data_IF_949628232290
#
_entry.id   IF_949628232290
#
_cell.length_a   1.000
_cell.length_b   1.000
_cell.length_c   1.000
_cell.angle_alpha   90.00
_cell.angle_beta   90.00
_cell.angle_gamma   90.00
#
_symmetry.space_group_name_H-M   'P 1'
#
loop_
_entity.id
_entity.type
_entity.pdbx_description
1 polymer ?
#
# COMPACT_ATOMS: atom_id res chain seq x y z
N UNK A 1 17.09 -12.13 -11.79
CA UNK A 1 18.47 -11.92 -10.56
C UNK A 1 19.38 -11.26 -11.47
N UNK A 2 20.04 -11.12 -12.82
CA UNK A 2 20.81 -10.56 -13.26
C UNK A 2 21.32 -8.80 -13.07
N UNK A 3 19.83 -8.10 -12.66
CA UNK A 3 19.72 -6.89 -12.40
C UNK A 3 20.09 -6.42 -11.16
N UNK A 4 20.27 -7.44 -10.36
CA UNK A 4 20.33 -7.14 -8.93
C UNK A 4 21.85 -7.38 -8.35
N UNK A 5 22.70 -7.64 -9.79
CA UNK A 5 24.21 -7.36 -9.04
C UNK A 5 24.75 -6.60 -9.90
N UNK A 6 23.83 -5.48 -10.60
CA UNK A 6 24.22 -3.91 -11.19
C UNK A 6 24.36 -3.23 -10.10
N UNK A 7 25.69 -2.36 -9.82
CA UNK A 7 25.85 -1.35 -9.22
C UNK A 7 25.09 0.03 -9.34
N UNK A 8 24.12 0.78 -8.84
CA UNK A 8 23.62 1.73 -8.48
C UNK A 8 22.40 1.91 -9.39
N UNK A 9 21.63 0.45 -9.93
CA UNK A 9 20.23 0.56 -10.07
C UNK A 9 19.24 0.24 -9.09
N UNK A 10 18.53 0.66 -9.02
CA UNK A 10 16.99 0.60 -7.89
C UNK A 10 16.13 -0.22 -8.69
N UNK A 11 16.12 -1.85 -8.40
CA UNK A 11 14.50 -2.78 -8.91
C UNK A 11 13.16 -2.42 -8.61
N UNK A 12 12.67 -2.05 -9.05
CA UNK A 12 11.11 -1.93 -8.70
C UNK A 12 10.23 -3.02 -9.00
N UNK A 13 9.64 -4.01 -8.81
CA UNK A 13 8.79 -4.92 -8.89
C UNK A 13 7.07 -4.19 -8.29
N UNK A 14 6.73 -4.46 -9.86
CA UNK A 14 4.99 -4.00 -9.35
C UNK A 14 4.13 -5.22 -9.66
N UNK A 15 3.26 -5.21 -8.10
CA UNK A 15 3.06 -7.11 -7.92
C UNK A 15 1.21 -6.21 -8.09
N UNK A 16 0.91 -5.14 -8.08
CA UNK A 16 -0.61 -4.47 -8.45
C UNK A 16 -1.54 -5.19 -9.17
N UNK A 17 -1.29 -6.12 -9.92
CA UNK A 17 -2.35 -6.43 -10.88
C UNK A 17 -2.38 -8.34 -10.69
N UNK A 18 -1.94 -8.43 -9.73
CA UNK A 18 -1.55 -9.90 -9.09
C UNK A 18 -2.83 -9.90 -8.29
N UNK A 19 -3.16 -11.24 -8.12
CA UNK A 19 -4.13 -11.23 -6.70
C UNK A 19 -3.33 -11.86 -5.82
N UNK A 20 -3.73 -11.80 -4.03
CA UNK A 20 -3.54 -11.83 -3.24
C UNK A 20 -2.22 -13.11 -2.64
N UNK A 21 -2.67 -14.35 -3.82
CA UNK A 21 -2.26 -15.65 -3.22
C UNK A 21 -0.51 -15.02 -4.51
N UNK A 22 -0.86 -14.82 -5.38
CA UNK A 22 0.16 -14.54 -6.38
C UNK A 22 0.87 -13.64 -5.89
N UNK A 23 0.72 -12.59 -5.38
CA UNK A 23 1.31 -11.17 -4.65
C UNK A 23 2.11 -12.39 -3.50
N UNK A 24 1.80 -12.74 -2.81
CA UNK A 24 2.22 -13.88 -1.46
C UNK A 24 3.15 -14.72 -2.39
N UNK A 25 3.13 -15.67 -3.03
CA UNK A 25 3.93 -16.50 -4.24
C UNK A 25 5.28 -15.65 -4.21
N UNK A 26 4.58 -15.25 -5.15
CA UNK A 26 6.25 -13.42 -6.10
C UNK A 26 6.73 -13.33 -4.71
N UNK A 27 6.96 -12.94 -3.69
CA UNK A 27 7.42 -12.34 -2.49
C UNK A 27 7.93 -13.35 -1.85
N UNK A 28 7.96 -14.80 -1.91
CA UNK A 28 8.40 -15.81 -1.13
C UNK A 28 9.49 -16.67 -2.34
N UNK A 29 9.02 -16.32 -3.64
CA UNK A 29 10.01 -16.31 -4.62
C UNK A 29 11.51 -15.83 -4.38
N UNK A 30 10.79 -14.35 -4.72
CA UNK A 30 11.70 -13.23 -4.08
C UNK A 30 12.71 -13.13 -3.03
N UNK A 31 12.32 -13.45 -1.95
CA UNK A 31 13.16 -13.20 -1.08
C UNK A 31 14.00 -14.76 -1.03
N UNK A 32 13.62 -15.45 -1.01
CA UNK A 32 14.63 -17.23 -1.13
C UNK A 32 15.97 -16.95 -2.38
N UNK A 33 15.17 -16.54 -3.77
CA UNK A 33 16.03 -16.13 -4.56
C UNK A 33 17.33 -15.07 -4.26
N UNK A 34 16.84 -13.67 -3.54
CA UNK A 34 17.59 -12.91 -2.57
C UNK A 34 18.33 -12.96 -1.99
N UNK A 35 17.88 -13.98 -0.93
CA UNK A 35 18.67 -14.25 0.30
C UNK A 35 20.43 -15.01 -0.51
N UNK A 36 19.74 -16.19 -1.18
CA UNK A 36 20.74 -16.96 -2.06
C UNK A 36 21.60 -15.90 -2.72
N UNK A 37 21.29 -14.68 -3.78
CA UNK A 37 22.04 -13.59 -3.77
C UNK A 37 23.24 -13.30 -3.24
N UNK A 38 22.53 -12.57 -1.72
CA UNK A 38 22.95 -11.80 -1.31
C UNK A 38 24.41 -13.01 -0.22
N UNK A 39 23.89 -14.02 0.00
CA UNK A 39 25.17 -15.01 0.41
C UNK A 39 25.95 -15.04 -0.07
N UNK A 40 26.13 -14.91 -1.35
CA UNK A 40 27.14 -14.80 -2.47
C UNK A 40 28.17 -13.53 -2.99
N UNK A 41 27.20 -12.15 -2.78
CA UNK A 41 27.38 -11.45 -3.01
C UNK A 41 27.62 -10.01 -2.23
N UNK A 42 26.80 -10.18 -1.37
CA UNK A 42 26.29 -9.35 -0.52
C UNK A 42 25.04 -8.40 -0.69
N UNK A 43 24.57 -8.63 -2.13
CA UNK A 43 23.42 -7.49 -2.34
C UNK A 43 22.44 -8.20 -2.97
N UNK A 44 21.00 -7.79 -2.48
CA UNK A 44 20.94 -6.21 -2.36
C UNK A 44 21.21 -5.92 -1.53
N UNK A 45 21.96 -4.26 -0.99
CA UNK A 45 21.80 -3.81 0.47
C UNK A 45 20.32 -3.52 0.89
N UNK A 46 19.50 -3.13 0.42
CA UNK A 46 18.34 -2.91 0.94
C UNK A 46 17.30 -3.59 0.24
N UNK A 47 16.32 -3.58 0.94
CA UNK A 47 14.88 -4.36 0.30
C UNK A 47 13.94 -3.88 1.25
N UNK A 48 13.14 -3.22 0.45
CA UNK A 48 11.64 -2.60 0.74
C UNK A 48 10.32 -3.40 0.34
N UNK A 49 9.94 -3.38 1.29
CA UNK A 49 8.13 -4.12 1.07
C UNK A 49 6.99 -2.56 1.24
N UNK A 50 6.37 -2.65 0.22
CA UNK A 50 5.40 -1.48 0.48
C UNK A 50 4.09 -2.45 0.58
N UNK A 51 3.10 -1.99 1.03
CA UNK A 51 1.93 -2.14 2.22
C UNK A 51 1.97 -3.97 2.47
N UNK A 52 3.01 -4.23 3.14
CA UNK A 52 3.45 -4.92 4.08
C UNK A 52 2.43 -5.86 4.47
N UNK A 53 1.19 -5.33 5.00
CA UNK A 53 0.34 -5.75 5.26
C UNK A 53 -0.37 -7.26 4.66
N UNK A 54 -0.45 -6.92 3.44
CA UNK A 54 -0.96 -7.89 2.29
C UNK A 54 -0.30 -9.03 2.35
N UNK A 55 0.94 -9.04 2.05
CA UNK A 55 2.07 -10.31 1.96
C UNK A 55 2.38 -11.03 3.43
N UNK A 56 2.37 -9.88 4.11
CA UNK A 56 2.86 -10.80 5.58
C UNK A 56 1.83 -10.75 6.42
N UNK A 57 0.62 -11.06 6.56
CA UNK A 57 -0.56 -10.81 7.61
C UNK A 57 -0.72 -12.15 8.16
N UNK A 58 -1.27 -11.69 9.59
CA UNK A 58 -1.67 -12.56 10.36
C UNK A 58 -2.11 -13.78 10.29
N UNK A 59 -2.69 -13.88 8.94
CA UNK A 59 -3.73 -15.14 8.53
C UNK A 59 -2.82 -16.11 7.49
N UNK A 60 -1.44 -15.09 7.06
CA UNK A 60 -0.78 -16.39 6.16
C UNK A 60 -0.09 -17.20 7.69
N UNK A 61 -0.02 -18.61 7.43
CA UNK A 61 0.47 -19.45 7.98
C UNK A 61 2.20 -18.86 7.31
N UNK A 62 2.65 -18.28 8.40
CA UNK A 62 4.14 -18.48 8.37
C UNK A 62 4.97 -19.36 7.67
N UNK A 63 4.90 -19.23 6.01
CA UNK A 63 5.80 -20.35 5.82
C UNK A 63 6.82 -19.85 5.85
N UNK A 64 8.26 -20.51 5.84
CA UNK A 64 9.96 -20.65 6.45
C UNK A 64 10.43 -18.82 6.16
N UNK A 65 9.75 -17.79 5.61
CA UNK A 65 10.15 -16.42 5.21
C UNK A 65 10.62 -16.28 6.98
N UNK A 66 11.93 -16.65 7.12
CA UNK A 66 12.99 -15.69 8.28
C UNK A 66 13.06 -14.64 7.95
N UNK A 67 12.41 -13.39 8.42
CA UNK A 67 13.02 -11.97 7.82
C UNK A 67 14.81 -12.31 8.43
N UNK A 68 14.94 -12.58 9.23
CA UNK A 68 16.11 -12.68 10.01
C UNK A 68 17.35 -13.04 8.91
N UNK A 69 17.53 -14.08 7.97
CA UNK A 69 18.38 -14.25 6.56
C UNK A 69 18.48 -12.95 5.78
N UNK A 70 17.85 -12.23 6.27
CA UNK A 70 17.53 -10.94 5.28
C UNK A 70 18.00 -9.33 6.02
N UNK A 71 19.29 -9.28 6.08
CA UNK A 71 19.25 -7.75 7.44
C UNK A 71 19.22 -6.48 6.78
N UNK A 72 18.62 -5.93 6.69
CA UNK A 72 18.43 -4.41 6.18
C UNK A 72 16.92 -4.76 5.01
N UNK A 73 15.54 -5.05 5.58
CA UNK A 73 14.43 -4.62 4.95
C UNK A 73 13.85 -4.11 5.54
N UNK A 74 13.03 -2.94 4.34
CA UNK A 74 12.17 -1.66 5.35
C UNK A 74 10.75 -2.14 5.14
N UNK A 75 9.58 -2.43 6.34
CA UNK A 75 8.42 -2.65 6.20
C UNK A 75 7.79 -1.56 5.56
N UNK A 76 7.34 -1.09 4.54
CA UNK A 76 6.00 0.15 5.03
C UNK A 76 4.52 -0.31 4.90
N UNK A 77 3.89 0.40 5.68
CA UNK A 77 2.39 -0.15 5.85
C UNK A 77 1.84 0.94 6.48
N UNK A 78 0.39 1.07 6.26
CA UNK A 78 -0.77 1.99 6.99
C UNK A 78 -1.58 1.27 8.16
N UNK A 79 -1.41 -0.32 8.07
CA UNK A 79 -1.98 -1.14 8.72
C UNK A 79 -0.85 -1.98 9.48
N UNK A 80 -0.16 -1.80 10.58
CA UNK A 80 0.61 -2.72 11.19
C UNK A 80 -0.23 -3.76 11.76
N UNK A 81 -1.26 -3.57 12.51
CA UNK A 81 -2.00 -4.46 13.30
C UNK A 81 -2.46 -5.88 12.62
N UNK A 82 -2.45 -5.67 11.10
CA UNK A 82 -2.74 -6.67 10.48
C UNK A 82 -1.71 -7.63 9.76
N UNK A 83 0.06 -7.27 10.46
CA UNK A 83 0.70 -8.01 10.38
C UNK A 83 1.19 -8.81 11.12
N UNK A 84 1.56 -9.90 10.80
CA UNK A 84 2.23 -11.39 12.00
C UNK A 84 2.93 -10.78 13.35
N UNK A 85 2.45 -11.73 14.15
CA UNK A 85 3.38 -11.39 15.35
C UNK A 85 5.06 -11.35 14.97
N UNK A 86 5.15 -12.73 14.41
CA UNK A 86 6.22 -13.19 14.55
C UNK A 86 7.36 -12.02 13.80
N UNK A 87 6.80 -11.42 12.37
CA UNK A 87 7.58 -10.57 11.80
C UNK A 87 7.77 -9.21 12.67
N UNK A 88 6.51 -8.64 13.30
CA UNK A 88 6.68 -7.56 14.45
C UNK A 88 7.55 -8.12 15.42
N UNK A 89 7.78 -8.87 16.10
CA UNK A 89 8.77 -9.68 16.61
C UNK A 89 10.66 -9.07 16.30
N UNK A 90 10.57 -9.75 14.96
CA UNK A 90 11.43 -9.62 13.90
C UNK A 90 12.13 -7.98 13.70
N UNK A 91 11.14 -6.71 13.98
CA UNK A 91 11.71 -5.87 13.62
C UNK A 91 12.30 -4.80 14.49
N UNK A 92 13.25 -4.21 14.41
CA UNK A 92 14.53 -3.94 15.48
C UNK A 92 14.01 -2.20 15.54
N UNK A 93 13.75 -1.54 14.63
CA UNK A 93 13.26 0.13 14.09
C UNK A 93 11.91 0.47 13.78
N UNK A 94 11.85 1.25 14.47
CA UNK A 94 10.10 1.85 13.64
C UNK A 94 10.22 3.18 13.89
N UNK A 95 9.76 3.41 12.00
CA UNK A 95 9.36 4.93 12.21
C UNK A 95 8.16 5.04 11.81
N UNK A 96 7.37 5.86 12.43
CA UNK A 96 5.86 5.96 12.65
C UNK A 96 5.28 7.58 12.70
N UNK A 97 4.53 7.73 11.75
CA UNK A 97 3.97 8.85 10.98
C UNK A 97 2.43 9.01 11.40
N UNK A 98 1.92 10.09 12.16
CA UNK A 98 1.01 10.54 12.67
C UNK A 98 0.56 9.79 14.26
N UNK A 99 -0.50 9.25 14.26
CA UNK A 99 -1.15 9.13 15.94
C UNK A 99 -0.63 8.07 16.61
N UNK A 100 0.58 8.67 17.36
CA UNK A 100 1.28 7.72 17.96
C UNK A 100 0.61 6.95 19.03
N UNK A 101 -0.38 6.75 19.43
CA UNK A 101 -1.34 6.01 20.42
C UNK A 101 -1.01 4.83 19.25
N UNK A 102 -1.54 4.20 18.12
CA UNK A 102 -1.41 3.30 17.42
C UNK A 102 -0.34 2.29 17.81
N UNK A 103 0.83 2.85 18.15
CA UNK A 103 2.65 2.01 18.00
C UNK A 103 2.22 1.21 19.21
N UNK A 104 2.15 1.45 20.47
CA UNK A 104 2.05 0.90 21.69
C UNK A 104 1.66 -0.48 21.39
N UNK A 105 -0.01 -0.34 20.99
CA UNK A 105 -0.95 -1.56 21.08
C UNK A 105 -0.23 -2.54 20.19
N UNK A 106 0.52 -2.92 19.42
CA UNK A 106 1.39 -3.10 18.08
C UNK A 106 1.82 -4.09 18.96
N UNK A 107 2.59 -3.94 19.69
CA UNK A 107 3.90 -4.85 19.94
C UNK A 107 3.80 -5.67 21.21
N UNK A 108 2.64 -5.63 21.62
CA UNK A 108 2.05 -6.27 22.67
C UNK A 108 3.09 -6.64 23.67
N UNK A 109 2.58 -5.37 25.10
CA UNK A 109 3.68 -5.69 26.29
C UNK A 109 4.86 -5.23 26.65
N UNK A 110 5.63 -5.11 26.28
CA UNK A 110 7.09 -3.90 26.13
C UNK A 110 7.23 -2.40 26.78
N UNK A 111 5.58 -2.19 26.93
CA UNK A 111 4.93 -0.58 26.93
C UNK A 111 4.99 -0.34 28.47
N UNK A 112 5.00 -1.46 29.36
CA UNK A 112 4.96 -0.86 30.55
C UNK A 112 5.93 -0.02 30.97
N UNK A 113 6.85 0.26 30.62
CA UNK A 113 8.29 1.51 30.95
C UNK A 113 8.63 2.00 29.75
N UNK A 114 7.48 1.92 28.73
CA UNK A 114 7.25 2.95 27.47
C UNK A 114 6.84 4.69 27.67
N UNK A 115 7.17 5.59 27.72
CA UNK A 115 6.51 6.74 27.76
C UNK A 115 5.64 6.91 26.56
N UNK A 116 4.53 7.63 26.97
CA UNK A 116 3.70 7.17 25.35
C UNK A 116 4.10 8.42 24.51
N UNK A 117 4.67 8.32 23.27
CA UNK A 117 5.05 9.48 22.13
C UNK A 117 3.74 10.42 22.78
N UNK A 118 4.49 12.04 22.73
CA UNK A 118 3.57 13.07 22.61
C UNK A 118 3.24 12.71 21.45
N UNK A 119 1.62 13.96 21.00
CA UNK A 119 1.18 13.92 20.12
C UNK A 119 1.70 14.16 19.09
N UNK A 120 2.18 13.58 18.03
CA UNK A 120 2.64 14.69 17.00
C UNK A 120 2.32 15.13 15.82
N UNK A 121 2.63 16.26 15.35
CA UNK A 121 1.46 16.90 14.59
C UNK A 121 2.29 16.91 13.43
N UNK A 122 1.45 17.06 12.50
CA UNK A 122 1.75 17.33 10.85
C UNK A 122 3.27 17.60 10.55
N UNK A 123 4.55 16.88 10.04
CA UNK A 123 5.29 17.01 9.76
C UNK A 123 6.49 16.53 10.87
N UNK A 124 6.18 15.72 11.82
CA UNK A 124 6.42 15.27 12.79
C UNK A 124 6.52 13.57 12.42
N UNK A 125 7.73 12.65 12.63
CA UNK A 125 7.83 11.45 13.02
C UNK A 125 8.17 10.49 14.33
N UNK A 126 8.21 9.69 15.29
CA UNK A 126 8.26 8.73 16.11
C UNK A 126 9.38 7.77 15.57
N UNK A 127 10.64 7.76 15.53
CA UNK A 127 11.63 6.92 15.73
C UNK A 127 11.77 6.42 16.83
N UNK A 128 11.67 5.25 16.99
CA UNK A 128 11.95 4.47 18.33
C UNK A 128 12.84 2.78 17.42
N UNK A 129 13.44 3.23 18.25
CA UNK A 129 14.98 1.87 18.24
C UNK A 129 14.81 1.07 19.00
N UNK A 130 14.48 -0.53 19.64
CA UNK A 130 14.15 -1.00 20.35
C UNK A 130 15.46 -1.25 21.19
N UNK A 131 16.40 -1.00 20.58
CA UNK A 131 17.85 -1.15 21.64
C UNK A 131 17.51 0.83 22.76
N UNK A 132 16.34 0.91 22.37
CA UNK A 132 16.32 2.73 23.36
C UNK A 132 15.41 2.51 24.17
N UNK A 133 15.61 2.86 25.38
CA UNK A 133 14.24 2.87 26.35
C UNK A 133 13.41 3.77 26.08
N UNK A 134 13.68 4.67 25.01
CA UNK A 134 12.41 5.84 25.04
C UNK A 134 12.74 6.34 23.22
N UNK A 135 11.26 6.30 22.55
CA UNK A 135 11.19 6.75 21.65
C UNK A 135 11.59 8.22 21.03
N UNK A 136 11.65 8.71 20.01
CA UNK A 136 12.36 10.15 19.98
C UNK A 136 11.41 10.78 18.56
N UNK A 137 11.21 11.65 19.09
CA UNK A 137 10.43 12.93 18.07
C UNK A 137 11.49 13.37 17.22
N UNK A 138 11.42 13.27 15.33
CA UNK A 138 12.11 13.59 14.51
C UNK A 138 11.20 14.98 13.73
N UNK A 139 11.50 15.78 13.55
CA UNK A 139 10.96 16.47 12.27
C UNK A 139 11.31 16.61 10.49
N UNK A 140 10.28 15.77 10.33
CA UNK A 140 10.38 14.91 8.79
C UNK A 140 10.46 16.48 7.58
N UNK A 141 11.88 16.28 6.63
CA UNK A 141 12.22 17.47 6.06
C UNK A 141 11.14 17.25 4.88
N UNK A 142 10.18 17.98 4.32
CA UNK A 142 8.75 18.01 3.38
C UNK A 142 9.91 17.53 1.80
N UNK A 143 8.90 16.48 1.80
CA UNK A 143 9.39 15.87 0.38
C UNK A 143 9.44 17.09 -0.86
N UNK A 144 10.80 17.06 -1.40
CA UNK A 144 11.30 18.19 -2.61
C UNK A 144 9.98 17.90 -3.89
N UNK A 145 9.43 16.70 -3.66
CA UNK A 145 8.26 16.31 -4.70
C UNK A 145 7.01 16.61 -3.92
N UNK A 146 6.16 17.24 -4.64
CA UNK A 146 4.90 17.60 -3.68
C UNK A 146 4.09 16.08 -4.27
N UNK A 147 4.20 15.47 -3.80
CA UNK A 147 2.94 13.91 -3.39
C UNK A 147 1.42 14.16 -4.07
N UNK A 148 0.73 13.63 -5.14
CA UNK A 148 -0.04 14.00 -5.34
C UNK A 148 -0.93 12.75 -4.16
N UNK A 149 -0.76 13.32 -2.92
CA UNK A 149 -0.99 12.28 -1.57
C UNK A 149 -2.33 12.33 -1.56
N UNK A 150 -3.40 13.08 -2.36
CA UNK A 150 -4.55 13.26 -1.94
C UNK A 150 -5.52 12.29 -2.76
N UNK A 151 -5.06 11.72 -3.12
CA UNK A 151 -6.15 10.02 -4.08
C UNK A 151 -5.80 8.84 -3.04
N UNK A 152 -5.09 8.34 -2.57
CA UNK A 152 -4.53 7.61 -1.69
C UNK A 152 -5.33 7.31 -0.37
N UNK A 153 -5.50 8.43 0.26
CA UNK A 153 -6.05 8.24 1.70
C UNK A 153 -7.65 6.83 1.60
N UNK A 154 -8.30 6.94 0.56
CA UNK A 154 -9.56 6.56 0.92
C UNK A 154 -9.71 5.37 -0.11
N UNK A 155 -8.35 5.09 -1.15
CA UNK A 155 -8.24 3.91 -1.64
C UNK A 155 -7.84 2.45 -0.68
N UNK A 156 -7.39 3.29 0.41
CA UNK A 156 -6.91 1.78 1.03
C UNK A 156 -7.69 1.73 2.58
N UNK A 157 -8.05 3.37 2.70
CA UNK A 157 -8.74 3.77 4.41
C UNK A 157 -10.23 3.40 4.16
N UNK A 158 -10.80 3.28 5.78
CA UNK A 158 -11.76 3.30 5.88
C UNK A 158 -12.62 4.59 5.62
N UNK A 159 -14.06 4.94 5.33
CA UNK A 159 -14.66 5.77 4.81
C UNK A 159 -15.48 5.92 6.25
N UNK A 160 -15.74 4.74 6.72
CA UNK A 160 -16.48 4.65 7.98
C UNK A 160 -17.71 4.36 7.57
N UNK A 161 -18.67 3.51 8.78
CA UNK A 161 -19.80 3.09 8.48
C UNK A 161 -21.11 3.95 7.32
N UNK A 162 -21.13 5.26 7.76
CA UNK A 162 -22.40 6.14 7.25
C UNK A 162 -21.72 6.60 5.55
N UNK A 163 -20.80 6.13 5.28
CA UNK A 163 -20.24 6.55 4.12
C UNK A 163 -19.49 4.97 2.86
N UNK A 164 -19.78 4.31 3.47
CA UNK A 164 -19.50 2.77 2.85
C UNK A 164 -20.22 2.88 1.77
N UNK A 165 -20.14 1.83 0.63
CA UNK A 165 -20.46 1.53 -0.25
C UNK A 165 -21.25 0.71 -0.39
N UNK A 166 -23.07 0.25 -0.29
CA UNK A 166 -23.70 -1.15 -0.14
C UNK A 166 -24.25 -1.51 -1.29
N UNK A 167 -23.50 -2.46 -1.45
CA UNK A 167 -23.87 -3.63 -2.69
C UNK A 167 -25.34 -4.18 -2.36
N UNK A 168 -25.77 -4.28 -1.29
CA UNK A 168 -27.37 -4.87 -1.01
C UNK A 168 -27.74 -4.29 0.24
N UNK A 169 -29.30 -3.84 0.43
CA UNK A 169 -30.06 -3.15 1.65
C UNK A 169 -30.42 -4.30 2.25
N UNK A 170 -29.88 -5.34 2.21
CA UNK A 170 -30.53 -5.79 3.55
C UNK A 170 -30.10 -5.69 4.57
N UNK A 171 -30.65 -5.78 5.65
CA UNK A 171 -30.44 -5.17 7.31
C UNK A 171 -29.81 -6.44 8.02
N UNK A 172 -29.78 -7.29 7.39
CA UNK A 172 -29.50 -8.54 8.45
C UNK A 172 -28.15 -9.06 8.40
N UNK A 173 -27.86 -8.47 6.61
CA UNK A 173 -26.10 -8.63 6.12
C UNK A 173 -25.55 -7.74 5.10
N UNK A 174 -25.76 -6.68 5.46
CA UNK A 174 -25.16 -5.76 4.22
C UNK A 174 -24.11 -6.04 3.47
N UNK A 175 -23.64 -6.31 2.14
CA UNK A 175 -22.38 -6.28 1.85
C UNK A 175 -21.93 -4.68 1.45
N UNK A 176 -21.32 -4.30 2.40
CA UNK A 176 -20.52 -3.08 2.40
C UNK A 176 -19.30 -2.77 1.81
N UNK A 177 -18.56 -1.84 0.99
CA UNK A 177 -17.74 -1.90 1.18
C UNK A 177 -17.27 -0.33 1.83
N UNK A 178 -15.88 -0.84 2.65
CA UNK A 178 -15.41 0.50 3.04
C UNK A 178 -14.10 1.27 2.43
N UNK A 179 -13.81 1.03 1.50
CA UNK A 179 -12.59 1.78 0.88
C UNK A 179 -12.63 1.00 -0.71
N UNK A 180 -12.03 1.31 -1.35
CA UNK A 180 -11.86 1.12 -3.15
C UNK A 180 -11.41 -0.40 -3.30
N UNK A 181 -10.45 -1.17 -2.40
CA UNK A 181 -10.04 -2.42 -2.20
C UNK A 181 -11.53 -3.59 -1.90
N UNK A 182 -11.87 -3.27 -0.92
CA UNK A 182 -13.50 -3.77 -0.36
C UNK A 182 -14.45 -3.92 -1.66
N UNK A 183 -14.32 -2.61 -2.53
CA UNK A 183 -15.44 -2.31 -3.42
C UNK A 183 -15.02 -3.39 -4.15
N UNK A 184 -13.46 -3.57 -4.84
CA UNK A 184 -13.36 -4.53 -6.02
C UNK A 184 -13.80 -6.13 -5.21
N UNK A 185 -13.22 -6.24 -4.10
CA UNK A 185 -13.33 -7.89 -3.53
C UNK A 185 -14.61 -8.17 -3.61
N UNK A 186 -15.68 -7.64 -2.67
CA UNK A 186 -16.97 -7.46 -2.86
C UNK A 186 -17.80 -7.43 -4.07
N UNK A 187 -17.33 -6.40 -5.01
CA UNK A 187 -17.47 -6.36 -6.56
C UNK A 187 -17.47 -7.56 -7.45
N UNK A 188 -16.78 -8.80 -6.93
CA UNK A 188 -16.56 -10.20 -7.79
C UNK A 188 -17.75 -10.48 -7.33
N UNK A 189 -18.00 -10.50 -6.10
CA UNK A 189 -18.50 -11.64 -5.27
C UNK A 189 -20.17 -11.51 -5.71
N UNK A 190 -20.47 -10.27 -6.27
CA UNK A 190 -22.08 -9.81 -5.94
C UNK A 190 -22.50 -10.58 -7.38
N UNK A 191 -23.73 -10.71 -7.10
CA UNK A 191 -24.81 -11.56 -8.23
C UNK A 191 -24.58 -10.45 -9.47
N UNK A 192 -24.81 -10.44 -10.64
CA UNK A 192 -25.20 -9.47 -11.54
C UNK A 192 -25.93 -8.86 -11.75
N UNK A 193 -27.19 -9.10 -11.37
CA UNK A 193 -27.89 -8.42 -11.48
C UNK A 193 -27.97 -7.28 -10.26
N UNK A 194 -27.17 -7.44 -9.23
CA UNK A 194 -26.68 -6.38 -8.15
C UNK A 194 -26.29 -5.67 -8.97
N UNK A 195 -24.82 -5.91 -9.65
CA UNK A 195 -24.10 -5.14 -10.05
C UNK A 195 -24.46 -3.98 -11.52
N UNK A 196 -25.31 -4.67 -12.44
CA UNK A 196 -26.16 -4.10 -13.58
C UNK A 196 -26.75 -2.75 -13.00
N UNK A 197 -27.92 -2.91 -12.02
CA UNK A 197 -28.37 -2.22 -10.68
C UNK A 197 -27.42 -0.82 -10.75
N UNK A 198 -26.72 -0.76 -10.24
CA UNK A 198 -25.58 -0.11 -9.65
C UNK A 198 -25.29 0.43 -10.84
N UNK A 199 -24.64 -0.18 -11.77
CA UNK A 199 -23.88 0.20 -12.80
C UNK A 199 -25.16 1.72 -13.99
N UNK A 200 -26.29 0.63 -14.03
CA UNK A 200 -27.50 1.97 -14.67
C UNK A 200 -27.98 2.51 -13.30
N UNK A 201 -27.55 2.74 -12.67
CA UNK A 201 -27.98 3.45 -11.82
C UNK A 201 -27.30 5.17 -11.16
N UNK A 202 -25.74 4.86 -11.87
CA UNK A 202 -24.82 5.91 -11.95
C UNK A 202 -24.23 5.61 -10.55
N UNK A 203 -24.29 4.76 -9.36
CA UNK A 203 -23.67 4.71 -8.42
C UNK A 203 -22.55 4.89 -8.08
N UNK A 204 -21.75 3.58 -8.97
CA UNK A 204 -20.15 3.85 -8.51
C UNK A 204 -19.49 5.26 -8.71
N UNK A 205 -20.02 5.48 -10.25
CA UNK A 205 -19.51 7.30 -10.30
C UNK A 205 -19.86 8.27 -9.22
N UNK A 206 -21.00 8.58 -8.71
CA UNK A 206 -21.90 8.96 -7.82
C UNK A 206 -20.52 8.45 -6.10
N UNK A 207 -20.34 7.38 -5.74
CA UNK A 207 -19.52 7.45 -4.72
C UNK A 207 -18.13 7.93 -4.94
N UNK A 208 -17.46 7.29 -6.37
CA UNK A 208 -15.65 7.76 -6.68
C UNK A 208 -15.96 8.88 -6.41
N UNK A 209 -17.03 10.18 -6.37
CA UNK A 209 -16.79 11.42 -7.02
C UNK A 209 -16.90 11.87 -5.23
N UNK A 210 -18.54 11.85 -4.65
CA UNK A 210 -18.67 12.21 -3.21
C UNK A 210 -17.95 11.51 -2.10
N UNK A 211 -17.71 10.40 -2.20
CA UNK A 211 -17.15 9.53 -1.04
C UNK A 211 -15.28 9.30 -1.40
N UNK A 212 -14.72 8.80 -2.50
CA UNK A 212 -13.57 8.80 -2.17
C UNK A 212 -13.07 9.88 -2.94
N UNK A 213 -13.63 10.92 -3.23
CA UNK A 213 -13.20 12.05 -3.43
C UNK A 213 -11.83 12.13 -4.61
N UNK A 214 -12.46 11.19 -5.90
CA UNK A 214 -11.72 11.47 -6.89
C UNK A 214 -12.22 11.57 -8.25
N UNK A 215 -12.01 12.38 -9.01
CA UNK A 215 -12.95 13.25 -9.92
C UNK A 215 -12.66 12.28 -11.12
N UNK A 216 -11.68 11.79 -11.46
CA UNK A 216 -10.38 11.35 -12.68
C UNK A 216 -11.60 10.03 -12.40
N UNK A 217 -11.37 9.06 -11.34
CA UNK A 217 -11.89 7.56 -10.99
C UNK A 217 -13.32 7.84 -11.62
N UNK A 218 -14.35 9.02 -11.08
CA UNK A 218 -15.95 9.10 -11.33
C UNK A 218 -16.12 9.05 -12.56
N UNK A 219 -14.92 10.31 -13.23
CA UNK A 219 -15.57 10.02 -14.69
C UNK A 219 -15.38 8.45 -15.70
N UNK A 220 -14.08 8.14 -15.37
CA UNK A 220 -14.08 7.10 -15.75
C UNK A 220 -15.49 5.72 -15.81
N UNK A 221 -15.40 5.85 -14.16
CA UNK A 221 -17.06 4.79 -14.18
C UNK A 221 -18.34 5.63 -14.59
N UNK A 222 -18.48 6.86 -14.66
CA UNK A 222 -19.39 7.58 -15.84
C UNK A 222 -19.54 7.52 -16.84
N UNK A 223 -18.35 7.09 -17.76
CA UNK A 223 -18.51 6.62 -18.57
C UNK A 223 -18.78 4.76 -18.93
N UNK A 224 -18.25 4.34 -18.22
CA UNK A 224 -18.83 2.84 -17.83
C UNK A 224 -20.56 2.88 -17.86
N UNK A 225 -20.82 3.28 -17.19
CA UNK A 225 -21.96 3.56 -16.66
C UNK A 225 -22.95 3.96 -17.89
N UNK A 226 -22.66 4.99 -18.33
CA UNK A 226 -23.29 5.19 -20.03
C UNK A 226 -23.38 4.36 -20.84
N UNK A 227 -22.65 3.18 -20.89
CA UNK A 227 -22.50 2.47 -22.24
C UNK A 227 -23.66 1.50 -22.11
N UNK A 228 -24.87 1.85 -23.07
CA UNK A 228 -25.79 0.73 -23.22
C UNK A 228 -25.43 -0.74 -23.18
N UNK A 229 -24.78 -1.00 -23.67
CA UNK A 229 -23.99 -2.18 -24.21
C UNK A 229 -23.26 -2.74 -22.95
N UNK A 230 -22.82 -2.04 -22.10
CA UNK A 230 -21.96 -2.70 -20.76
C UNK A 230 -22.46 -3.85 -20.43
N UNK A 231 -21.29 -5.06 -20.50
CA UNK A 231 -21.86 -6.37 -19.80
C UNK A 231 -21.24 -6.14 -18.43
N UNK A 232 -21.60 -7.18 -17.58
CA UNK A 232 -21.42 -7.49 -15.77
C UNK A 232 -19.88 -7.36 -16.20
N UNK A 233 -19.15 -8.29 -16.80
CA UNK A 233 -17.90 -8.76 -16.94
C UNK A 233 -17.09 -8.11 -17.44
N UNK A 234 -17.56 -6.86 -18.60
CA UNK A 234 -16.55 -5.82 -19.00
C UNK A 234 -17.07 -4.79 -18.48
N UNK A 235 -17.81 -4.29 -17.56
CA UNK A 235 -18.10 -3.33 -16.62
C UNK A 235 -17.20 -3.78 -15.48
N UNK A 236 -17.09 -4.85 -14.71
CA UNK A 236 -15.95 -4.90 -13.39
C UNK A 236 -14.82 -4.81 -14.17
N UNK A 237 -14.32 -5.68 -15.13
CA UNK A 237 -12.67 -4.82 -15.58
C UNK A 237 -12.56 -4.04 -15.90
N UNK A 238 -13.15 -3.40 -16.42
CA UNK A 238 -12.82 -1.33 -16.94
C UNK A 238 -12.86 -0.94 -15.67
N UNK A 239 -13.88 -0.99 -14.86
CA UNK A 239 -14.11 -0.39 -13.15
C UNK A 239 -12.96 -0.89 -12.34
N UNK A 240 -12.49 -1.76 -12.35
CA UNK A 240 -11.09 -3.13 -11.47
C UNK A 240 -9.68 -2.12 -12.19
N UNK A 241 -10.16 -1.57 -13.68
CA UNK A 241 -8.72 -1.11 -14.26
C UNK A 241 -8.40 0.15 -14.24
N UNK A 242 -9.54 0.70 -13.68
CA UNK A 242 -9.40 2.35 -13.55
C UNK A 242 -8.92 2.69 -12.19
N UNK A 243 -9.78 1.80 -11.49
CA UNK A 243 -9.33 2.00 -9.61
C UNK A 243 -7.77 1.38 -9.79
N UNK A 244 -7.30 0.56 -10.27
CA UNK A 244 -6.03 0.01 -10.89
C UNK A 244 -5.00 1.09 -11.01
N UNK A 245 -5.47 1.37 -12.55
CA UNK A 245 -4.83 2.31 -13.06
C UNK A 245 -4.44 4.06 -12.30
N UNK A 246 -5.44 4.57 -11.53
CA UNK A 246 -5.64 5.57 -10.52
C UNK A 246 -5.04 5.87 -9.29
N UNK A 247 -5.19 4.25 -8.73
CA UNK A 247 -4.53 4.31 -7.13
C UNK A 247 -3.63 2.93 -7.01
N UNK A 248 -3.31 2.07 -8.19
CA UNK A 248 -2.10 1.55 -7.97
C UNK A 248 -1.29 1.83 -9.93
N UNK A 249 -0.37 3.04 -9.57
CA UNK A 249 0.45 3.03 -10.47
C UNK A 249 1.24 4.27 -10.15
N UNK A 250 2.37 4.17 -10.35
CA UNK A 250 4.01 4.35 -9.89
C UNK A 250 4.36 6.18 -10.00
N UNK A 251 5.59 6.15 -8.97
CA UNK A 251 5.88 7.66 -8.44
C UNK A 251 6.65 7.90 -9.87
N UNK A 252 6.57 9.45 -10.75
CA UNK A 252 6.99 9.70 -11.79
C UNK A 252 8.93 9.75 -11.96
N UNK A 253 9.25 8.52 -12.77
CA UNK A 253 10.72 8.56 -13.09
C UNK A 253 11.16 9.87 -13.40
N UNK A 254 12.31 9.67 -12.22
CA UNK A 254 13.11 11.25 -12.45
C UNK A 254 13.72 11.60 -13.88
N UNK A 255 13.24 12.29 -14.43
CA UNK A 255 14.02 13.05 -15.88
C UNK A 255 15.67 13.21 -15.64
N UNK A 256 16.28 12.35 -16.04
CA UNK A 256 17.84 12.80 -16.29
C UNK A 256 17.86 14.05 -16.81
N UNK A 257 18.96 14.72 -15.91
CA UNK A 257 18.92 16.41 -16.57
C UNK A 257 20.70 15.98 -16.62
N UNK A 258 20.54 15.97 -18.21
CA UNK A 258 21.79 15.51 -18.89
C UNK A 258 22.46 16.86 -18.77
N UNK A 259 23.61 16.29 -17.72
CA UNK A 259 24.89 17.71 -17.39
C UNK A 259 25.62 17.77 -18.79
N UNK A 260 24.71 18.52 -19.56
CA UNK A 260 25.78 19.03 -20.74
C UNK A 260 26.79 20.54 -20.64
N UNK A 261 28.14 20.68 -20.58
CA UNK A 261 28.87 21.42 -20.96
C UNK A 261 29.93 21.51 -19.47
N UNK A 262 30.77 20.57 -19.36
CA UNK A 262 32.24 21.00 -18.95
C UNK A 262 32.99 21.47 -20.04
N UNK A 263 33.57 22.98 -19.84
CA UNK A 263 34.09 23.81 -21.18
C UNK A 263 34.91 24.17 -20.32
N UNK A 264 36.47 24.12 -19.76
CA UNK A 264 37.63 24.34 -19.92
C UNK A 264 37.67 25.92 -20.91
N UNK A 265 37.83 26.49 -19.62
CA UNK A 265 39.04 27.70 -19.89
C UNK A 265 40.36 27.33 -19.66
N UNK A 266 41.20 27.16 -20.97
CA UNK A 266 42.77 27.40 -20.27
C UNK A 266 42.94 28.64 -21.38
N UNK A 267 43.96 29.67 -20.73
CA UNK A 267 44.24 30.49 -21.35
C UNK A 267 44.09 32.05 -21.08
#
# INVERSE_FOLDING_TARGET
>A
MRLLRAVGVNLVVNAQALTLRQRQSLLRDLLSQTSDLRSRTGRPDWLIIDEAHQVLSAECEPGPLSLSDMPRIILATAYPGALSQAILGDVDTILAFGAARKIEALFGGRSEDLEPPRAISTGEAVYWDRKRTSPVILRVAQPHQVHRRHKGKYAVGDVGRARSFYFTRSLERPRQARNLFEFLDIGDQVGEGTWMRHLRAGDYSAWFEHVIRDPELARDAFQIESDPHMSVAEGRRRIREAIVRLHAAPAPVPRHVSNDRIAHTPG
#
